data_IF_827031312543
#
_entry.id   IF_827031312543
#
_cell.length_a   1.000
_cell.length_b   1.000
_cell.length_c   1.000
_cell.angle_alpha   90.00
_cell.angle_beta   90.00
_cell.angle_gamma   90.00
#
_symmetry.space_group_name_H-M   'P 1'
#
loop_
_entity.id
_entity.type
_entity.pdbx_description
1 polymer ?
#
# COMPACT_ATOMS: atom_id res chain seq x y z
N UNK A 1 -24.68 -13.80 7.85
CA UNK A 1 -23.23 -13.52 7.39
C UNK A 1 -23.61 -12.78 5.60
N UNK A 2 -23.14 -11.90 5.95
CA UNK A 2 -22.89 -10.98 4.45
C UNK A 2 -21.69 -11.34 3.87
N UNK A 3 -21.56 -12.23 2.42
CA UNK A 3 -20.76 -11.79 1.97
C UNK A 3 -20.31 -10.54 1.37
N UNK A 4 -19.22 -10.09 2.22
CA UNK A 4 -18.81 -8.72 1.70
C UNK A 4 -18.05 -9.02 -0.09
N UNK A 5 -18.62 -8.16 -0.68
CA UNK A 5 -18.01 -8.33 -2.07
C UNK A 5 -16.87 -7.90 -2.36
N UNK A 6 -15.91 -8.75 -1.95
CA UNK A 6 -14.14 -8.52 -2.72
C UNK A 6 -14.11 -7.08 -3.83
N UNK A 7 -13.04 -5.98 -3.21
CA UNK A 7 -13.15 -5.33 -4.05
C UNK A 7 -12.57 -6.01 -5.53
N UNK A 8 -12.56 -5.30 -6.65
CA UNK A 8 -12.42 -5.58 -8.01
C UNK A 8 -10.43 -5.32 -7.66
N UNK A 9 -9.77 -6.08 -8.27
CA UNK A 9 -7.96 -6.08 -8.47
C UNK A 9 -7.75 -4.28 -8.98
N UNK A 10 -8.46 -4.06 -9.70
CA UNK A 10 -8.23 -2.52 -10.54
C UNK A 10 -8.11 -1.12 -9.32
N UNK A 11 -9.49 -1.71 -8.09
CA UNK A 11 -9.84 -0.38 -7.78
C UNK A 11 -8.75 -0.45 -6.94
N UNK A 12 -8.37 -1.76 -6.55
CA UNK A 12 -6.97 -1.64 -5.14
C UNK A 12 -5.81 -1.26 -6.07
N UNK A 13 -5.55 -1.74 -7.13
CA UNK A 13 -4.03 -1.29 -7.62
C UNK A 13 -4.23 0.34 -7.72
N UNK A 14 -6.05 0.95 -8.08
CA UNK A 14 -6.03 2.68 -8.44
C UNK A 14 -5.39 2.53 -7.22
N UNK A 15 -6.36 2.61 -5.84
CA UNK A 15 -5.63 2.74 -4.37
C UNK A 15 -4.59 3.07 -3.87
N UNK A 16 -3.80 2.11 -4.37
CA UNK A 16 -2.34 2.13 -3.76
C UNK A 16 -1.07 3.22 -4.99
N UNK A 17 -1.89 2.84 -6.19
CA UNK A 17 -1.55 4.62 -7.14
C UNK A 17 -1.75 5.85 -6.65
N UNK A 18 -3.36 5.69 -5.81
CA UNK A 18 -3.12 7.30 -5.63
C UNK A 18 -2.36 7.24 -3.95
N UNK A 19 -1.88 6.94 -3.45
CA UNK A 19 -1.11 6.78 -2.26
C UNK A 19 -0.07 7.10 -2.17
N UNK A 20 0.54 6.48 -3.89
CA UNK A 20 1.68 6.88 -4.23
C UNK A 20 1.94 8.17 -4.53
N UNK A 21 1.10 8.54 -5.52
CA UNK A 21 0.95 10.24 -5.73
C UNK A 21 0.74 11.51 -4.86
N UNK A 22 0.46 11.02 -3.55
CA UNK A 22 0.26 11.25 -2.47
C UNK A 22 1.82 11.76 -1.75
N UNK A 23 2.49 10.32 -1.50
CA UNK A 23 3.67 10.40 -0.73
C UNK A 23 4.69 11.40 -1.73
N UNK A 24 4.49 11.04 -3.54
CA UNK A 24 5.43 11.98 -4.11
C UNK A 24 5.02 13.33 -3.53
N UNK A 25 3.68 14.12 -3.66
CA UNK A 25 3.43 15.36 -3.87
C UNK A 25 4.03 15.64 -1.78
N UNK A 26 3.84 14.75 -1.17
CA UNK A 26 4.26 14.98 0.40
C UNK A 26 5.44 15.48 0.35
N UNK A 27 6.10 14.32 0.01
CA UNK A 27 7.80 14.62 -0.03
C UNK A 27 8.22 16.40 -1.09
N UNK A 28 7.53 16.28 -2.61
CA UNK A 28 7.75 17.39 -2.93
C UNK A 28 7.67 18.91 -2.59
N UNK A 29 6.40 19.05 -1.48
CA UNK A 29 6.40 19.62 -0.52
C UNK A 29 6.99 20.24 0.63
N UNK A 30 7.41 18.82 1.22
CA UNK A 30 8.57 19.34 2.07
C UNK A 30 10.13 19.16 1.77
N UNK A 31 10.29 19.06 0.56
CA UNK A 31 11.79 19.32 0.06
C UNK A 31 11.02 20.63 -0.43
N UNK A 32 10.35 21.90 -1.06
CA UNK A 32 10.01 23.25 -1.14
C UNK A 32 10.02 23.99 0.46
N UNK A 33 10.36 23.07 1.42
CA UNK A 33 10.20 23.98 3.20
C UNK A 33 8.53 23.75 3.13
N UNK A 34 7.50 23.23 2.87
CA UNK A 34 6.56 23.64 3.51
C UNK A 34 6.37 22.26 4.32
N UNK A 35 6.39 21.99 5.61
CA UNK A 35 6.64 20.98 6.48
C UNK A 35 4.96 20.73 6.94
N UNK A 36 4.98 19.20 5.95
CA UNK A 36 3.86 18.30 5.29
C UNK A 36 4.07 16.84 6.40
N UNK A 37 5.45 16.83 7.31
CA UNK A 37 5.37 15.14 7.64
C UNK A 37 3.97 14.69 7.82
N UNK A 38 2.91 15.79 8.29
CA UNK A 38 2.10 14.98 9.43
C UNK A 38 0.70 15.17 8.30
N UNK A 39 0.64 14.91 6.83
CA UNK A 39 -0.26 14.89 5.91
C UNK A 39 -0.08 13.21 5.40
N UNK A 40 -0.72 12.64 6.60
CA UNK A 40 -0.93 11.42 6.39
C UNK A 40 -2.00 10.83 5.58
N UNK A 41 -2.30 10.17 4.54
CA UNK A 41 -3.53 9.48 4.22
C UNK A 41 -3.49 7.94 4.34
N UNK A 42 -4.16 7.58 5.15
CA UNK A 42 -3.66 6.30 5.70
C UNK A 42 -4.61 5.33 4.39
N UNK A 43 -4.36 5.48 3.59
CA UNK A 43 -4.50 4.77 2.29
C UNK A 43 -4.00 3.16 2.71
N UNK A 44 -2.82 2.93 2.52
CA UNK A 44 -1.97 1.68 3.19
C UNK A 44 -2.97 0.70 4.17
N UNK A 45 -3.22 1.49 5.48
CA UNK A 45 -3.73 0.94 6.21
C UNK A 45 -5.45 -0.26 5.07
N UNK A 46 -6.04 1.39 4.49
CA UNK A 46 -7.25 0.56 3.97
C UNK A 46 -6.88 -0.24 2.92
N UNK A 47 -6.01 -0.14 2.26
CA UNK A 47 -5.66 -0.94 1.25
C UNK A 47 -4.92 -2.89 2.03
N UNK A 48 -4.79 -2.62 3.38
CA UNK A 48 -4.79 -3.80 3.66
C UNK A 48 -6.16 -4.45 4.76
N UNK A 49 -6.87 -3.82 5.51
CA UNK A 49 -7.64 -3.82 5.66
C UNK A 49 -8.72 -5.00 4.77
N UNK A 50 -8.92 -4.13 3.14
CA UNK A 50 -9.25 -4.49 2.33
C UNK A 50 -8.64 -5.65 1.58
N UNK A 51 -7.45 -6.48 1.96
CA UNK A 51 -7.24 -7.51 1.27
C UNK A 51 -6.90 -8.46 2.78
N UNK A 52 -7.66 -8.17 3.81
CA UNK A 52 -8.09 -8.80 4.90
C UNK A 52 -6.95 -9.69 5.64
N UNK A 53 -5.43 -8.22 5.52
CA UNK A 53 -4.21 -8.19 6.16
C UNK A 53 -4.54 -7.87 7.92
N UNK A 54 -4.93 -8.33 8.69
CA UNK A 54 -5.26 -7.65 9.63
C UNK A 54 -3.76 -7.63 10.34
N UNK A 55 -3.16 -6.48 10.25
CA UNK A 55 -1.96 -5.66 10.77
C UNK A 55 -1.69 -5.26 12.57
N UNK A 56 -3.16 -5.54 13.57
CA UNK A 56 -2.78 -6.28 14.65
C UNK A 56 -2.31 -7.47 14.82
N UNK A 57 -2.16 -8.50 13.71
CA UNK A 57 -1.43 -9.44 13.75
C UNK A 57 0.02 -9.42 13.58
N UNK A 58 0.80 -10.20 14.87
CA UNK A 58 2.31 -9.83 15.54
C UNK A 58 2.90 -10.55 13.57
N UNK A 59 2.40 -11.18 12.91
CA UNK A 59 2.97 -12.05 11.80
C UNK A 59 2.85 -11.34 10.77
N UNK A 60 1.68 -10.11 11.01
CA UNK A 60 2.03 -8.93 9.77
C UNK A 60 3.10 -7.24 10.21
N UNK A 61 3.62 -7.70 11.59
CA UNK A 61 4.00 -6.24 11.73
C UNK A 61 4.87 -5.44 10.68
N UNK A 62 5.78 -6.33 10.42
CA UNK A 62 6.85 -5.76 9.34
C UNK A 62 5.79 -5.16 7.97
N UNK A 63 4.61 -5.13 7.60
CA UNK A 63 3.86 -5.18 6.81
C UNK A 63 3.96 -3.10 6.22
N UNK A 64 3.71 -2.47 7.35
CA UNK A 64 3.67 -0.97 7.20
C UNK A 64 5.02 -0.46 7.10
N UNK A 65 5.97 -1.09 7.55
CA UNK A 65 7.38 -0.83 6.90
C UNK A 65 7.72 -0.76 5.42
N UNK A 66 7.64 -2.28 5.28
CA UNK A 66 8.28 -3.05 3.67
C UNK A 66 6.79 -2.03 3.09
N UNK A 67 5.79 -1.62 3.44
CA UNK A 67 4.75 -0.91 2.06
C UNK A 67 5.59 0.53 1.76
N UNK A 68 5.92 0.90 3.03
CA UNK A 68 6.63 3.03 3.01
C UNK A 68 7.93 2.35 1.89
N UNK A 69 8.52 1.34 2.75
CA UNK A 69 9.96 1.53 2.15
C UNK A 69 9.79 1.18 -0.02
N UNK A 70 8.89 0.23 -0.20
CA UNK A 70 8.67 0.39 -1.52
C UNK A 70 7.54 1.19 -2.06
N UNK A 71 7.27 2.18 -1.32
CA UNK A 71 6.14 3.42 -1.82
C UNK A 71 7.37 4.50 -1.42
N UNK A 72 8.23 4.39 -1.18
CA UNK A 72 9.44 5.92 -1.28
C UNK A 72 10.24 5.74 -2.82
N UNK A 73 10.09 4.43 -3.49
CA UNK A 73 10.46 4.42 -4.90
C UNK A 73 10.11 5.25 -5.77
N UNK A 74 8.70 5.92 -5.27
CA UNK A 74 8.00 6.93 -6.23
C UNK A 74 9.17 8.67 -6.14
N UNK A 75 9.97 8.75 -5.34
CA UNK A 75 10.55 9.50 -5.14
C UNK A 75 11.61 9.83 -6.42
N UNK A 76 11.99 8.89 -7.13
CA UNK A 76 12.52 8.82 -8.01
C UNK A 76 12.01 8.89 -9.54
N UNK A 77 10.63 9.47 -9.41
CA UNK A 77 9.90 9.47 -10.69
C UNK A 77 9.53 10.72 -11.24
N UNK A 78 9.20 11.24 -12.23
CA UNK A 78 8.76 12.45 -12.59
C UNK A 78 7.49 12.74 -12.19
N UNK A 79 6.71 13.78 -11.42
CA UNK A 79 5.66 13.44 -11.10
C UNK A 79 4.21 13.41 -12.29
N UNK A 80 4.86 13.69 -13.59
CA UNK A 80 3.61 13.33 -14.86
C UNK A 80 4.66 11.29 -15.26
N UNK A 81 4.80 11.11 -14.62
CA UNK A 81 5.05 9.45 -15.30
C UNK A 81 4.45 8.58 -14.93
N UNK A 82 2.87 8.94 -15.19
CA UNK A 82 1.82 8.12 -14.59
C UNK A 82 2.13 6.29 -15.10
N UNK A 83 2.70 5.87 -16.33
CA UNK A 83 3.18 4.83 -16.35
C UNK A 83 4.13 3.91 -15.45
N UNK A 84 5.46 4.75 -14.59
CA UNK A 84 5.69 4.02 -13.59
C UNK A 84 4.98 3.85 -12.14
N UNK A 85 3.96 5.07 -11.86
CA UNK A 85 3.08 4.78 -10.50
C UNK A 85 2.55 3.72 -10.86
N UNK A 86 1.69 3.42 -12.26
CA UNK A 86 1.42 2.13 -12.63
C UNK A 86 1.66 0.83 -12.08
N UNK A 87 3.27 0.69 -12.59
CA UNK A 87 3.74 -0.87 -12.64
C UNK A 87 3.95 -0.21 -11.32
N UNK A 88 4.50 0.62 -10.28
CA UNK A 88 4.60 0.48 -9.00
C UNK A 88 4.00 -0.29 -8.37
N UNK A 89 2.37 0.72 -8.71
CA UNK A 89 1.02 0.07 -7.64
C UNK A 89 0.60 -1.25 -8.01
N UNK A 90 1.18 -1.84 -9.21
CA UNK A 90 1.21 -3.76 -9.55
C UNK A 90 2.08 -4.15 -8.94
N UNK A 91 3.00 -3.68 -8.48
CA UNK A 91 4.35 -4.35 -8.09
C UNK A 91 4.05 -4.68 -6.36
N UNK A 92 3.61 -3.19 -6.13
CA UNK A 92 3.14 -3.59 -4.58
C UNK A 92 1.94 -4.12 -4.34
N UNK A 93 0.84 -4.01 -4.99
CA UNK A 93 -0.25 -5.12 -4.94
C UNK A 93 -0.02 -6.98 -5.14
N UNK A 94 0.80 -6.92 -6.22
CA UNK A 94 1.18 -8.48 -6.23
C UNK A 94 2.39 -8.69 -5.00
N UNK A 95 2.78 -8.33 -4.39
CA UNK A 95 3.71 -8.61 -3.05
C UNK A 95 2.58 -9.15 -1.74
N UNK A 96 1.74 -7.67 -1.88
CA UNK A 96 0.42 -7.60 -0.82
C UNK A 96 -0.31 -9.11 -0.77
N UNK A 97 -0.47 -9.53 -2.32
CA UNK A 97 -1.44 -10.77 -2.22
C UNK A 97 -0.45 -12.34 -1.80
N UNK A 98 1.03 -12.32 -2.41
CA UNK A 98 1.66 -13.13 -1.65
C UNK A 98 1.84 -13.01 -0.04
N UNK A 99 2.10 -11.84 0.52
CA UNK A 99 1.90 -12.05 1.87
C UNK A 99 0.41 -12.33 2.47
N UNK A 100 -0.36 -11.56 2.04
CA UNK A 100 -2.13 -12.66 2.57
C UNK A 100 -1.92 -13.92 2.09
N UNK A 101 -1.24 -14.47 1.07
CA UNK A 101 -1.27 -15.85 0.79
C UNK A 101 -0.15 -16.57 1.95
N UNK A 102 0.93 -16.26 1.91
CA UNK A 102 1.69 -16.67 3.17
C UNK A 102 0.50 -16.08 5.03
N UNK A 103 0.12 -15.52 4.96
CA UNK A 103 -0.50 -15.20 6.32
C UNK A 103 -1.56 -16.27 6.11
N UNK A 104 -2.43 -16.39 5.53
CA UNK A 104 -3.52 -17.17 5.46
C UNK A 104 -2.93 -18.93 5.39
N UNK A 105 -1.53 -19.28 4.88
CA UNK A 105 -1.41 -20.73 4.85
C UNK A 105 -0.54 -20.75 6.86
N UNK A 106 -0.24 -19.47 6.90
CA UNK A 106 0.40 -19.57 8.69
C UNK A 106 -0.98 -19.99 9.55
N UNK A 107 -1.60 -18.91 9.15
CA UNK A 107 -3.38 -19.41 10.20
C UNK A 107 -3.56 -21.11 9.85
N UNK A 108 -3.58 -21.29 8.81
CA UNK A 108 -4.40 -22.70 8.98
C UNK A 108 -3.16 -23.74 9.68
N UNK A 109 -2.01 -23.58 9.55
CA UNK A 109 -1.10 -24.50 9.83
C UNK A 109 -0.81 -24.70 11.37
N UNK A 110 -1.15 -23.07 12.21
CA UNK A 110 -0.99 -22.84 13.59
C UNK A 110 -2.38 -22.81 14.19
N UNK A 111 -3.64 -23.71 13.66
CA UNK A 111 -4.97 -23.87 14.49
C UNK A 111 -5.15 -25.22 14.46
#
# INVERSE_FOLDING_TARGET
MQIEKKLPKKTIIRLIKDDLRHSKLVWGLNMLGFKNDNAVLSISQTVFDIMELNTNDRRLDHLTDEYNDRSYQVNEYASNDSESFQRLAVEIYNWLLKERKKYIKRLIENN
#
